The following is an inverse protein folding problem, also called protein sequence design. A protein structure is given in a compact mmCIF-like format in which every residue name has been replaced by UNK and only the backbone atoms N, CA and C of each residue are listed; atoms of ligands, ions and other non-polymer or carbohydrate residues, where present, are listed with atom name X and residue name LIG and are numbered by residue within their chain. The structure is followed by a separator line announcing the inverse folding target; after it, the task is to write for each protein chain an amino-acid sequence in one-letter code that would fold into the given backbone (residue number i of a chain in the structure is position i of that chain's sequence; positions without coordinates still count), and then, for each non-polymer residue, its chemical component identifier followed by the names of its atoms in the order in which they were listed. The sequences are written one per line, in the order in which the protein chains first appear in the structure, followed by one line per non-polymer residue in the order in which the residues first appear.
data_IF_119811293485
#
_entry.id   IF_119811293485
#
_cell.length_a   1.000
_cell.length_b   1.000
_cell.length_c   1.000
_cell.angle_alpha   90.00
_cell.angle_beta   90.00
_cell.angle_gamma   90.00
#
_symmetry.space_group_name_H-M   'P 1'
#
loop_
_entity.id
_entity.type
_entity.pdbx_description
1 polymer ?
#
# COMPACT_ATOMS: atom_id res chain seq x y z
N UNK A 1 23.80 30.11 60.75
CA UNK A 1 22.81 31.25 60.40
C UNK A 1 22.22 31.45 59.05
N UNK A 2 21.22 31.88 59.09
CA UNK A 2 20.51 32.09 57.73
C UNK A 2 19.73 31.30 57.02
N UNK A 3 18.61 31.03 57.03
CA UNK A 3 17.37 30.70 56.71
C UNK A 3 16.92 31.26 54.88
N UNK A 4 16.26 30.90 54.44
CA UNK A 4 15.12 31.10 53.50
C UNK A 4 14.24 30.17 52.49
N UNK A 5 13.32 29.28 52.87
CA UNK A 5 12.07 29.83 52.59
C UNK A 5 11.53 29.84 50.90
N UNK A 6 11.10 28.97 50.83
CA UNK A 6 10.53 28.68 49.22
C UNK A 6 8.82 28.40 49.41
N UNK A 7 8.32 29.48 49.21
CA UNK A 7 6.55 29.86 49.59
C UNK A 7 5.83 28.32 48.71
N UNK A 8 5.12 28.00 49.45
CA UNK A 8 3.74 26.93 49.01
C UNK A 8 2.66 27.99 48.37
N UNK A 9 2.09 27.65 47.10
CA UNK A 9 0.93 28.44 46.59
C UNK A 9 0.17 27.13 46.55
N UNK A 10 -1.24 27.83 46.49
CA UNK A 10 -2.13 26.81 46.95
C UNK A 10 -3.31 25.90 46.23
N UNK A 11 -3.73 25.18 46.57
CA UNK A 11 -5.33 24.71 45.86
C UNK A 11 -6.18 25.50 45.47
N UNK A 12 -6.52 25.52 44.50
CA UNK A 12 -8.14 26.11 43.80
C UNK A 12 -8.57 24.96 43.91
N UNK A 13 -9.85 24.90 45.29
CA UNK A 13 -10.96 23.89 44.94
C UNK A 13 -11.93 24.86 43.50
N UNK A 14 -12.65 24.19 42.92
CA UNK A 14 -13.76 25.23 42.44
C UNK A 14 -14.91 23.96 42.01
N UNK A 15 -15.72 24.04 42.22
CA UNK A 15 -17.04 23.76 42.10
C UNK A 15 -17.71 22.99 41.18
N UNK A 16 -18.14 22.09 41.93
CA UNK A 16 -19.52 21.17 41.26
C UNK A 16 -20.18 21.95 40.15
N UNK A 17 -20.75 21.47 39.28
CA UNK A 17 -22.33 22.66 38.84
C UNK A 17 -23.01 21.16 38.11
N UNK A 18 -24.21 20.50 38.55
CA UNK A 18 -24.59 19.61 38.10
C UNK A 18 -25.81 20.56 38.13
N UNK A 19 -26.41 20.22 36.63
CA UNK A 19 -27.59 21.10 36.29
C UNK A 19 -28.52 20.21 34.73
N UNK A 20 -28.85 19.14 34.80
CA UNK A 20 -29.47 18.00 33.82
C UNK A 20 -30.68 19.05 33.29
N UNK A 21 -30.37 20.30 32.32
CA UNK A 21 -31.35 20.11 31.29
C UNK A 21 -31.92 19.34 30.24
N UNK A 22 -32.94 18.41 30.18
CA UNK A 22 -32.93 17.79 28.48
C UNK A 22 -33.79 18.47 28.35
N UNK A 23 -33.40 18.76 26.56
CA UNK A 23 -34.45 19.44 25.66
C UNK A 23 -33.91 18.52 25.09
N UNK A 24 -35.33 17.79 24.49
CA UNK A 24 -35.44 17.12 23.80
C UNK A 24 -35.42 17.97 22.20
N UNK A 25 -34.72 18.20 21.60
CA UNK A 25 -34.55 18.72 20.43
C UNK A 25 -34.54 17.49 18.76
N UNK A 26 -35.84 17.91 18.15
CA UNK A 26 -36.12 16.86 17.01
C UNK A 26 -35.15 16.93 15.57
N UNK A 27 -33.77 16.23 15.85
CA UNK A 27 -32.61 17.04 14.64
C UNK A 27 -33.25 15.74 13.31
N UNK A 28 -34.11 16.47 12.41
CA UNK A 28 -34.79 16.05 11.75
C UNK A 28 -33.26 15.62 10.25
N UNK A 29 -32.53 14.80 10.84
CA UNK A 29 -31.68 14.00 9.74
C UNK A 29 -31.78 14.07 8.47
N UNK A 30 -30.53 15.22 7.79
CA UNK A 30 -30.46 15.12 6.24
C UNK A 30 -30.20 13.88 6.03
N UNK A 31 -31.30 13.58 4.78
CA UNK A 31 -31.57 12.18 4.21
C UNK A 31 -30.05 11.60 3.76
N UNK A 32 -30.01 10.62 3.92
CA UNK A 32 -28.95 9.86 3.95
C UNK A 32 -28.29 9.72 2.83
N UNK A 33 -27.12 10.70 2.06
CA UNK A 33 -26.80 10.61 0.65
C UNK A 33 -26.23 9.11 0.74
N UNK A 34 -26.36 8.98 -0.38
CA UNK A 34 -26.38 6.94 -0.93
C UNK A 34 -25.12 6.90 -0.49
N UNK A 35 -24.62 5.91 -0.16
CA UNK A 35 -23.18 4.92 -0.05
C UNK A 35 -22.98 4.86 -1.31
N UNK A 36 -21.86 5.37 -1.59
CA UNK A 36 -20.87 4.32 -2.92
C UNK A 36 -21.02 2.76 -2.95
N UNK A 37 -21.85 1.87 -3.36
CA UNK A 37 -21.59 0.62 -3.21
C UNK A 37 -20.35 0.43 -3.30
N UNK A 38 -19.86 -0.72 -1.86
CA UNK A 38 -18.86 -1.46 -2.11
C UNK A 38 -18.78 -2.08 -3.62
N UNK A 39 -17.44 -2.07 -3.93
CA UNK A 39 -17.36 -2.45 -5.40
C UNK A 39 -17.12 -3.62 -5.39
N UNK A 40 -18.33 -4.21 -5.88
CA UNK A 40 -18.27 -5.88 -6.54
C UNK A 40 -17.28 -6.56 -6.42
N UNK A 41 -17.13 -7.92 -5.56
CA UNK A 41 -16.21 -8.71 -6.40
C UNK A 41 -16.74 -8.94 -7.88
N UNK A 42 -15.62 -8.73 -8.57
CA UNK A 42 -16.43 -9.15 -9.78
C UNK A 42 -15.85 -11.02 -10.22
N UNK A 43 -17.10 -11.38 -10.37
CA UNK A 43 -17.03 -12.67 -10.34
C UNK A 43 -16.31 -13.17 -12.03
N UNK A 44 -15.55 -14.00 -11.96
CA UNK A 44 -14.75 -14.38 -12.83
C UNK A 44 -15.57 -15.54 -13.55
N UNK A 45 -15.91 -14.80 -14.26
CA UNK A 45 -16.22 -15.67 -15.69
C UNK A 45 -14.99 -16.43 -15.94
N UNK A 46 -15.64 -17.72 -16.65
CA UNK A 46 -14.46 -18.69 -17.19
C UNK A 46 -14.30 -18.11 -18.58
N UNK A 47 -13.16 -16.99 -18.90
CA UNK A 47 -13.27 -16.57 -20.68
C UNK A 47 -12.18 -16.98 -20.77
N UNK A 48 -11.61 -17.75 -22.16
CA UNK A 48 -10.00 -17.88 -22.62
C UNK A 48 -8.82 -16.95 -21.70
N UNK A 49 -8.17 -17.38 -21.22
CA UNK A 49 -6.95 -17.15 -20.82
C UNK A 49 -6.74 -15.92 -21.40
N UNK A 50 -6.30 -14.74 -20.56
CA UNK A 50 -6.45 -13.87 -21.11
C UNK A 50 -4.77 -13.52 -21.91
N UNK A 51 -4.14 -12.95 -22.65
CA UNK A 51 -2.41 -13.13 -23.13
C UNK A 51 -1.83 -12.35 -21.39
N UNK A 52 -0.77 -12.89 -21.46
CA UNK A 52 0.26 -12.24 -20.55
C UNK A 52 0.50 -11.17 -20.71
N UNK A 53 0.46 -10.48 -19.56
CA UNK A 53 0.21 -8.67 -19.63
C UNK A 53 1.34 -8.16 -20.21
N UNK A 54 3.17 -9.26 -19.64
CA UNK A 54 3.93 -8.56 -20.15
C UNK A 54 4.76 -9.87 -20.71
N UNK A 55 5.89 -10.07 -21.62
CA UNK A 55 6.81 -10.85 -21.86
C UNK A 55 8.29 -11.07 -20.96
N UNK A 56 8.64 -12.72 -20.67
CA UNK A 56 9.50 -12.37 -19.52
C UNK A 56 10.68 -11.83 -20.35
N UNK A 57 11.46 -11.68 -18.95
CA UNK A 57 13.37 -11.29 -19.41
C UNK A 57 13.07 -10.04 -20.13
N UNK A 58 11.76 -9.19 -20.33
CA UNK A 58 11.98 -7.79 -21.26
C UNK A 58 11.38 -6.60 -19.83
N UNK A 59 12.31 -5.75 -19.38
CA UNK A 59 12.38 -4.41 -18.44
C UNK A 59 10.68 -3.83 -19.04
N UNK A 60 10.34 -3.43 -17.81
CA UNK A 60 9.52 -2.83 -17.42
C UNK A 60 8.93 -1.81 -16.30
N UNK A 61 8.37 -0.62 -16.81
CA UNK A 61 8.26 0.48 -15.20
C UNK A 61 6.87 -0.42 -14.75
N UNK A 62 6.50 -0.19 -13.82
CA UNK A 62 5.43 -0.35 -12.92
C UNK A 62 4.56 0.96 -12.85
N UNK A 63 4.09 1.65 -13.21
CA UNK A 63 3.16 2.61 -13.03
C UNK A 63 2.09 2.59 -12.40
N UNK A 64 1.52 3.44 -11.38
CA UNK A 64 0.14 3.32 -10.70
C UNK A 64 -0.57 4.57 -11.87
N UNK A 65 -2.14 4.35 -11.38
CA UNK A 65 -2.76 5.63 -12.27
C UNK A 65 -2.79 6.96 -11.72
N UNK A 66 -1.85 7.41 -10.92
CA UNK A 66 -1.57 8.53 -10.16
C UNK A 66 0.22 8.89 -11.27
N UNK A 67 0.34 7.98 -12.20
CA UNK A 67 1.61 8.34 -13.01
C UNK A 67 3.16 8.20 -12.47
N UNK A 68 2.98 7.51 -10.91
CA UNK A 68 4.18 7.06 -10.38
C UNK A 68 4.48 5.67 -10.51
N UNK A 69 5.67 5.35 -11.12
CA UNK A 69 6.54 4.27 -10.67
C UNK A 69 6.68 3.82 -9.45
N UNK A 70 7.21 2.37 -9.54
CA UNK A 70 7.69 1.92 -8.48
C UNK A 70 9.10 2.71 -8.12
N UNK A 71 9.96 2.45 -6.91
CA UNK A 71 11.10 2.63 -6.48
C UNK A 71 11.33 2.03 -5.07
N UNK A 72 12.60 2.16 -4.85
CA UNK A 72 13.15 1.26 -3.45
C UNK A 72 13.81 2.59 -2.46
N UNK A 73 13.63 2.14 -1.16
CA UNK A 73 14.41 2.99 -0.10
C UNK A 73 14.89 1.67 1.01
N UNK A 74 16.50 2.15 1.18
CA UNK A 74 17.04 1.49 1.61
C UNK A 74 16.28 1.86 3.67
N UNK A 75 15.58 0.95 4.14
CA UNK A 75 15.71 0.19 5.65
C UNK A 75 16.54 -0.68 6.15
N UNK A 76 17.03 -0.28 7.41
CA UNK A 76 18.09 -1.52 7.91
C UNK A 76 18.89 -2.44 6.57
N UNK A 77 18.51 -3.33 6.75
CA UNK A 77 19.63 -4.46 5.80
C UNK A 77 18.56 -4.49 4.32
N UNK A 78 17.58 -3.64 3.86
CA UNK A 78 16.87 -4.17 2.80
C UNK A 78 16.34 -2.63 2.39
N UNK A 79 15.97 -3.38 0.78
CA UNK A 79 15.38 -2.19 -0.21
C UNK A 79 13.59 -2.47 0.27
N UNK A 80 13.08 -1.28 0.55
CA UNK A 80 11.58 -1.94 0.37
C UNK A 80 11.49 -1.20 -0.36
N UNK A 81 10.07 -1.77 -1.37
CA UNK A 81 9.43 -0.84 -2.58
C UNK A 81 8.00 -0.15 -1.80
N UNK A 82 8.40 0.98 -2.84
CA UNK A 82 7.54 2.25 -2.26
C UNK A 82 6.89 2.66 -4.06
N UNK A 83 5.99 3.53 -3.70
CA UNK A 83 5.61 4.43 -5.03
C UNK A 83 6.87 5.63 -4.74
N UNK A 84 7.01 6.00 -6.07
CA UNK A 84 7.95 7.38 -6.57
C UNK A 84 6.95 8.46 -5.62
N UNK A 85 7.86 9.37 -5.15
CA UNK A 85 7.16 10.70 -4.57
C UNK A 85 6.79 11.30 -5.64
N UNK A 86 7.13 11.57 -7.11
CA UNK A 86 6.66 12.91 -8.05
C UNK A 86 6.31 11.64 -9.02
N UNK A 87 5.04 12.07 -9.55
CA UNK A 87 4.32 11.89 -10.50
C UNK A 87 5.08 12.43 -12.09
N UNK A 88 5.12 11.17 -12.77
CA UNK A 88 5.70 11.12 -13.87
C UNK A 88 6.90 10.41 -13.42
N UNK A 89 7.74 10.07 -13.08
CA UNK A 89 9.32 9.55 -12.36
C UNK A 89 8.09 7.70 -12.24
N UNK A 90 8.97 7.32 -13.52
CA UNK A 90 8.74 5.82 -13.64
C UNK A 90 9.55 4.96 -12.35
N UNK A 91 10.36 5.16 -11.87
CA UNK A 91 10.96 4.68 -10.71
C UNK A 91 12.11 3.67 -11.09
N UNK A 92 12.36 2.22 -10.67
CA UNK A 92 13.22 1.49 -10.91
C UNK A 92 12.37 0.68 -12.36
N UNK A 93 12.80 0.13 -13.44
CA UNK A 93 12.18 -1.06 -13.53
C UNK A 93 12.26 -2.52 -13.04
N UNK A 94 11.75 -3.06 -13.83
CA UNK A 94 11.59 -5.08 -13.04
C UNK A 94 11.51 -5.56 -14.33
N UNK A 95 11.90 -7.17 -14.07
CA UNK A 95 12.07 -7.88 -15.22
C UNK A 95 10.86 -8.76 -14.50
N UNK A 96 10.12 -9.86 -15.38
CA UNK A 96 9.12 -10.59 -14.93
C UNK A 96 10.07 -12.39 -15.34
N UNK A 97 10.01 -12.94 -14.34
CA UNK A 97 10.45 -14.24 -14.61
C UNK A 97 9.13 -15.31 -14.66
N UNK A 98 8.56 -15.84 -15.46
CA UNK A 98 7.39 -16.86 -15.41
C UNK A 98 7.84 -18.08 -14.48
N UNK A 99 7.18 -18.24 -13.74
CA UNK A 99 7.15 -19.28 -12.77
C UNK A 99 5.70 -19.89 -12.00
N UNK A 100 5.80 -21.29 -12.66
CA UNK A 100 4.15 -21.50 -12.68
C UNK A 100 2.90 -20.97 -13.29
N UNK A 101 2.16 -20.90 -12.24
CA UNK A 101 1.37 -19.89 -12.54
C UNK A 101 1.43 -18.35 -12.32
N UNK A 102 2.36 -17.85 -12.01
CA UNK A 102 2.94 -16.03 -12.01
C UNK A 102 3.91 -16.00 -12.52
N UNK A 103 4.61 -14.63 -11.64
CA UNK A 103 5.93 -14.46 -12.02
C UNK A 103 6.63 -13.94 -10.75
N UNK A 104 8.04 -14.42 -10.79
CA UNK A 104 8.84 -13.82 -9.93
C UNK A 104 9.53 -12.17 -10.49
N UNK A 105 9.25 -11.38 -9.34
CA UNK A 105 9.80 -9.91 -10.20
C UNK A 105 11.36 -9.47 -9.67
N UNK A 106 12.09 -9.23 -10.58
CA UNK A 106 13.35 -8.45 -10.95
C UNK A 106 13.30 -7.28 -10.63
N UNK A 107 14.06 -6.36 -9.41
CA UNK A 107 14.39 -5.30 -9.91
C UNK A 107 15.76 -4.93 -10.74
N UNK A 108 15.72 -3.89 -11.52
CA UNK A 108 16.91 -3.66 -12.26
C UNK A 108 17.67 -2.99 -11.51
N UNK A 109 17.13 -1.88 -10.27
CA UNK A 109 17.78 -1.51 -9.67
C UNK A 109 18.11 -2.02 -7.42
N UNK A 110 19.14 -1.83 -6.76
CA UNK A 110 19.15 -2.22 -5.97
C UNK A 110 20.71 -1.29 -4.92
N UNK A 111 20.40 -1.33 -3.84
CA UNK A 111 21.29 -0.53 -3.03
C UNK A 111 22.49 -1.65 -2.38
N UNK A 112 21.76 -3.48 -2.84
CA UNK A 112 22.87 -4.08 -2.09
C UNK A 112 22.59 -5.60 -2.74
N UNK A 113 24.31 -5.71 -3.76
CA UNK A 113 24.70 -6.40 -4.64
C UNK A 113 24.03 -8.12 -4.55
N UNK A 114 23.52 -8.69 -5.50
CA UNK A 114 21.94 -9.51 -5.68
C UNK A 114 21.07 -9.98 -4.70
N UNK A 115 20.56 -8.41 -4.03
CA UNK A 115 19.34 -8.46 -3.77
C UNK A 115 17.94 -7.67 -4.88
N UNK A 116 17.70 -8.18 -5.62
CA UNK A 116 17.15 -7.61 -6.73
C UNK A 116 15.63 -8.34 -6.63
N UNK A 117 15.38 -9.27 -5.79
CA UNK A 117 13.92 -10.16 -6.09
C UNK A 117 13.16 -9.71 -4.88
N UNK A 118 11.71 -9.35 -5.90
CA UNK A 118 10.95 -8.64 -4.54
C UNK A 118 10.59 -10.39 -3.66
N UNK A 119 10.19 -9.89 -2.57
CA UNK A 119 10.17 -10.73 -1.54
C UNK A 119 8.69 -10.12 -0.32
N UNK A 120 7.74 -10.73 0.05
CA UNK A 120 6.71 -10.34 0.64
C UNK A 120 6.94 -11.10 2.26
N UNK A 121 7.47 -10.09 2.94
CA UNK A 121 7.61 -10.59 4.59
C UNK A 121 6.41 -9.43 5.21
N UNK A 122 5.72 -10.68 6.28
CA UNK A 122 4.69 -9.75 6.47
C UNK A 122 3.74 -9.30 5.71
N UNK A 123 3.48 -8.05 5.67
CA UNK A 123 2.59 -7.37 4.58
C UNK A 123 4.00 -6.58 3.49
N UNK A 124 4.49 -6.21 4.45
CA UNK A 124 5.95 -5.52 3.51
C UNK A 124 6.16 -6.26 2.27
N UNK A 125 6.82 -5.63 1.16
CA UNK A 125 7.63 -5.67 0.10
C UNK A 125 8.77 -5.30 -0.13
N UNK A 126 10.24 -6.44 0.36
CA UNK A 126 11.54 -5.73 0.42
C UNK A 126 12.36 -6.45 -0.95
N UNK A 127 13.05 -6.39 -1.33
CA UNK A 127 14.12 -7.26 -2.17
C UNK A 127 15.63 -7.83 -1.02
N UNK A 128 15.73 -9.30 -1.82
CA UNK A 128 15.94 -10.00 -1.44
C UNK A 128 16.48 -10.70 -2.68
N UNK A 129 17.94 -12.30 -2.26
CA UNK A 129 18.32 -12.75 -2.82
C UNK A 129 17.34 -13.95 -3.26
N UNK A 130 17.07 -14.30 -4.88
CA UNK A 130 16.03 -15.02 -4.92
C UNK A 130 16.24 -16.83 -4.09
N UNK A 131 17.75 -16.71 -4.16
CA UNK A 131 17.21 -18.11 -2.80
C UNK A 131 17.28 -18.45 -1.89
N UNK A 132 17.17 -17.13 -1.28
CA UNK A 132 16.43 -16.97 0.32
C UNK A 132 14.69 -16.62 0.17
N UNK A 133 14.28 -15.75 -0.95
CA UNK A 133 13.06 -15.22 -0.77
C UNK A 133 12.62 -14.72 -2.20
N UNK A 134 12.01 -15.43 -2.98
CA UNK A 134 11.16 -15.43 -4.61
C UNK A 134 9.78 -15.12 -4.23
N UNK A 135 8.71 -14.28 -3.83
CA UNK A 135 7.86 -13.94 -4.02
C UNK A 135 7.32 -14.16 -5.27
N UNK A 136 6.02 -15.02 -5.66
CA UNK A 136 5.31 -15.08 -6.56
C UNK A 136 3.84 -14.26 -6.83
N UNK A 137 4.09 -13.48 -8.00
CA UNK A 137 2.95 -12.57 -8.60
C UNK A 137 1.84 -12.49 -9.54
N UNK A 138 0.57 -12.79 -9.45
CA UNK A 138 0.05 -12.83 -10.54
C UNK A 138 -0.80 -11.65 -11.18
N UNK A 139 -1.05 -11.37 -11.91
CA UNK A 139 -1.43 -10.24 -12.59
C UNK A 139 -3.23 -10.40 -12.54
N UNK A 140 -3.97 -9.68 -12.05
CA UNK A 140 -5.41 -10.07 -12.05
C UNK A 140 -6.13 -8.19 -12.66
N UNK A 141 -6.53 -8.55 -13.74
CA UNK A 141 -6.70 -7.53 -14.70
C UNK A 141 -7.71 -6.81 -13.76
N UNK A 142 -7.99 -5.39 -13.68
CA UNK A 142 -8.57 -4.47 -13.44
C UNK A 142 -8.79 -3.38 -14.29
N UNK A 143 -10.13 -2.35 -14.05
CA UNK A 143 -10.07 -0.98 -14.45
C UNK A 143 -8.57 -0.27 -14.68
N UNK A 144 -8.18 -0.62 -16.24
CA UNK A 144 -7.72 0.76 -16.26
C UNK A 144 -5.98 0.23 -15.83
N UNK A 145 -5.96 -1.61 -15.70
CA UNK A 145 -4.36 -1.97 -16.10
C UNK A 145 -4.84 -3.40 -14.73
N UNK A 146 -3.38 -3.39 -14.06
CA UNK A 146 -3.99 -4.54 -13.58
C UNK A 146 -3.65 -4.49 -12.09
N UNK A 147 -3.95 -5.51 -10.91
CA UNK A 147 -3.75 -5.63 -9.29
C UNK A 147 -2.87 -6.48 -9.52
N UNK A 148 -1.48 -6.61 -8.83
CA UNK A 148 -0.30 -7.58 -8.77
C UNK A 148 -0.64 -8.35 -6.99
N UNK A 149 -1.29 -9.80 -7.51
CA UNK A 149 -1.78 -10.80 -6.34
C UNK A 149 -0.62 -11.28 -5.80
N UNK A 150 -0.26 -11.52 -4.67
CA UNK A 150 0.47 -12.45 -4.05
C UNK A 150 -0.13 -14.02 -4.61
N UNK A 151 0.58 -14.66 -5.20
CA UNK A 151 -0.02 -15.97 -5.69
C UNK A 151 -0.09 -16.94 -4.24
N UNK A 152 -1.49 -17.58 -4.75
CA UNK A 152 -1.95 -18.39 -3.38
C UNK A 152 -2.54 -18.14 -2.75
N UNK A 153 -2.50 -16.52 -2.54
CA UNK A 153 -3.55 -15.59 -1.26
C UNK A 153 -4.48 -14.49 -2.27
N UNK A 154 -5.36 -14.52 -0.91
CA UNK A 154 -6.26 -12.94 -1.72
C UNK A 154 -5.66 -11.50 -1.41
N UNK A 155 -4.39 -11.63 -0.77
CA UNK A 155 -3.72 -10.45 -0.78
C UNK A 155 -3.14 -9.55 -2.13
N UNK A 156 -2.98 -8.07 -2.28
CA UNK A 156 -2.75 -7.48 -3.41
C UNK A 156 -2.06 -6.37 -3.05
N UNK A 157 -1.19 -5.66 -3.80
CA UNK A 157 -0.23 -4.81 -3.38
C UNK A 157 -1.09 -3.52 -3.08
N UNK A 158 -0.59 -2.85 -2.39
CA UNK A 158 -1.95 -1.57 -1.95
C UNK A 158 -0.31 -0.38 -1.47
N UNK A 159 -0.82 1.14 -1.53
CA UNK A 159 0.08 2.05 -1.33
C UNK A 159 -1.03 3.03 -0.25
N UNK A 160 -0.15 3.90 0.29
CA UNK A 160 -1.12 4.70 1.28
C UNK A 160 -1.64 5.67 0.33
N UNK A 161 -2.84 6.26 0.65
CA UNK A 161 -3.13 7.01 0.36
C UNK A 161 -2.46 8.98 1.14
N UNK A 162 -2.19 9.35 0.39
CA UNK A 162 -1.93 10.96 0.57
C UNK A 162 -0.46 11.33 0.90
N UNK A 163 0.17 10.53 0.78
CA UNK A 163 1.90 10.39 0.82
C UNK A 163 2.94 9.09 0.15
N UNK A 164 4.06 9.13 0.73
CA UNK A 164 4.79 8.02 0.72
C UNK A 164 4.79 7.31 1.95
N UNK A 165 4.79 5.67 1.35
CA UNK A 165 5.22 4.94 2.40
C UNK A 165 4.91 3.38 1.71
N UNK A 166 5.73 2.41 2.01
CA UNK A 166 5.53 1.15 1.54
C UNK A 166 4.65 0.55 0.70
N UNK A 167 4.76 -0.11 -0.25
CA UNK A 167 3.98 -1.07 -0.97
C UNK A 167 4.03 -2.35 0.28
N UNK A 168 2.77 -2.65 0.30
CA UNK A 168 1.94 -3.77 1.22
C UNK A 168 1.26 -4.52 0.79
N UNK A 169 0.96 -6.25 0.77
CA UNK A 169 0.39 -7.01 0.14
C UNK A 169 -1.03 -7.17 1.62
N UNK A 170 -2.64 -6.85 0.99
CA UNK A 170 -3.00 -7.01 1.74
C UNK A 170 -4.78 -7.70 1.05
N UNK A 171 -5.44 -8.16 1.68
CA UNK A 171 -7.19 -8.69 0.96
C UNK A 171 -7.74 -7.67 1.22
N UNK A 172 -7.65 -6.64 2.09
CA UNK A 172 -8.68 -5.38 2.44
C UNK A 172 -7.69 -4.45 2.72
N UNK A 173 -8.52 -3.31 2.65
CA UNK A 173 -7.66 -1.66 2.85
C UNK A 173 -8.90 -1.22 3.78
N UNK A 174 -8.61 -0.08 4.45
CA UNK A 174 -9.40 0.84 4.93
C UNK A 174 -9.67 2.05 3.99
N UNK A 175 -10.75 2.60 3.62
CA UNK A 175 -10.98 3.84 2.84
C UNK A 175 -9.81 4.83 3.61
N UNK A 176 -9.39 5.82 2.58
CA UNK A 176 -8.79 7.37 2.70
C UNK A 176 -7.24 6.40 3.49
N UNK A 177 -7.08 5.52 3.70
CA UNK A 177 -5.63 4.91 4.74
C UNK A 177 -4.79 4.74 3.72
N UNK A 178 -5.27 3.55 2.67
CA UNK A 178 -4.33 2.95 2.09
C UNK A 178 -5.85 2.22 0.57
N UNK A 179 -4.80 2.21 -0.41
CA UNK A 179 -5.78 1.76 -1.79
C UNK A 179 -5.04 0.63 -2.60
N UNK A 180 -6.06 -0.08 -3.31
CA UNK A 180 -5.12 -0.67 -4.08
C UNK A 180 -4.55 -0.54 -5.27
N UNK A 181 -2.90 -1.46 -5.53
CA UNK A 181 -2.36 -0.47 -6.83
C UNK A 181 -2.89 -0.97 -7.93
N UNK A 182 -3.61 -0.47 -8.69
CA UNK A 182 -3.33 -0.85 -10.26
C UNK A 182 -2.38 -0.42 -10.77
N UNK A 183 -1.60 -1.10 -11.30
CA UNK A 183 -0.51 -0.94 -12.10
C UNK A 183 -0.59 -1.01 -13.96
N UNK A 184 0.15 -0.10 -14.81
CA UNK A 184 0.07 -0.27 -16.17
C UNK A 184 1.30 -1.05 -16.16
N UNK A 185 1.75 -1.92 -16.51
CA UNK A 185 3.49 -2.77 -17.32
C UNK A 185 3.77 -1.06 -18.43
N UNK A 186 4.96 -0.60 -18.57
CA UNK A 186 4.94 0.05 -19.47
C UNK A 186 6.88 -0.09 -20.06
N UNK A 187 7.04 -0.80 -21.16
CA UNK A 187 8.35 -1.50 -21.25
C UNK A 187 9.41 0.02 -21.36
N UNK A 188 10.34 -0.87 -20.65
CA UNK A 188 11.51 0.65 -19.98
C UNK A 188 12.04 0.71 -21.50
#
# INVERSE_FOLDING_TARGET
MKNASRSRRPLRKGFLVAAACAALMAVSAPAATAQPAAVGHVAQTAGTKAADPVVTGVPYYLVNQENRGVSFEAYLNWDYALLSNSPGDNGASVVFEKKDDGYVIKSTSSHWSGYNTWCAVGNGIKLDQESSCASRWNFVPSHGGYLLQLAGTQNYLTHPVGGKGWLVAYASVLPNFRDFTVFKPVQA
#
